data_IF_799195649554
#
_entry.id   IF_799195649554
#
_cell.length_a   1.000
_cell.length_b   1.000
_cell.length_c   1.000
_cell.angle_alpha   90.00
_cell.angle_beta   90.00
_cell.angle_gamma   90.00
#
_symmetry.space_group_name_H-M   'P 1'
#
loop_
_entity.id
_entity.type
_entity.pdbx_description
1 polymer ?
#
# COMPACT_ATOMS: atom_id res chain seq x y z
N UNK A 1 -1.16 14.17 28.04
CA UNK A 1 -0.34 13.82 27.24
C UNK A 1 -0.59 12.72 26.77
N UNK A 2 -1.31 12.62 25.55
CA UNK A 2 -1.34 11.39 24.63
C UNK A 2 -0.45 10.14 24.50
N UNK A 3 -0.32 9.33 24.82
CA UNK A 3 0.65 8.44 24.58
C UNK A 3 0.46 8.00 23.53
N UNK A 4 1.08 8.04 22.33
CA UNK A 4 0.96 7.48 21.27
C UNK A 4 2.61 6.96 21.11
N UNK A 5 2.25 5.48 22.22
CA UNK A 5 3.48 4.46 22.06
C UNK A 5 4.26 4.20 20.64
N UNK A 6 5.39 4.50 20.93
CA UNK A 6 6.72 4.07 20.05
C UNK A 6 5.60 3.71 18.45
N UNK A 7 4.76 4.28 17.27
CA UNK A 7 4.31 4.46 16.17
C UNK A 7 5.37 5.03 15.46
N UNK A 8 6.11 4.16 13.92
CA UNK A 8 7.11 4.32 12.96
C UNK A 8 6.07 5.73 12.52
N UNK A 9 6.55 7.10 12.13
CA UNK A 9 5.41 7.67 10.86
C UNK A 9 6.02 7.72 9.48
N UNK A 10 5.37 7.28 8.64
CA UNK A 10 5.72 7.23 7.34
C UNK A 10 5.04 8.25 6.64
N UNK A 11 6.29 8.93 5.59
CA UNK A 11 5.06 9.94 4.81
C UNK A 11 4.74 9.70 3.77
N UNK A 12 3.12 10.19 3.48
CA UNK A 12 2.41 9.52 2.54
C UNK A 12 1.33 10.34 1.82
N UNK A 13 1.32 10.15 0.59
CA UNK A 13 -0.03 11.38 0.08
C UNK A 13 -0.98 10.09 -0.24
N UNK A 14 -2.38 10.68 -0.04
CA UNK A 14 -3.66 9.38 0.20
C UNK A 14 -4.34 10.63 -1.32
N UNK A 15 -4.44 9.60 -2.16
CA UNK A 15 -5.33 9.89 -2.90
C UNK A 15 -7.06 9.91 -2.79
N UNK A 16 -8.00 10.19 -2.64
CA UNK A 16 -9.43 9.66 -2.22
C UNK A 16 -9.90 9.17 -3.17
N UNK A 17 -11.22 9.13 -3.20
CA UNK A 17 -12.47 8.25 -4.54
C UNK A 17 -12.76 9.59 -4.88
N UNK A 18 -12.77 10.55 -4.36
CA UNK A 18 -13.09 11.90 -5.32
C UNK A 18 -11.92 12.87 -6.13
N UNK A 19 -11.05 12.45 -5.88
CA UNK A 19 -9.49 13.15 -6.17
C UNK A 19 -8.79 13.99 -5.52
N UNK A 20 -9.55 14.08 -4.34
CA UNK A 20 -9.01 14.67 -3.48
C UNK A 20 -7.51 14.22 -2.50
N UNK A 21 -6.52 15.04 -2.45
CA UNK A 21 -5.09 14.34 -1.95
C UNK A 21 -5.15 15.13 -0.37
N UNK A 22 -4.46 14.08 0.22
CA UNK A 22 -4.26 14.75 1.57
C UNK A 22 -2.60 14.17 1.85
N UNK A 23 -1.49 15.18 2.27
CA UNK A 23 0.21 14.98 2.77
C UNK A 23 -0.07 15.05 3.88
N UNK A 24 0.44 13.97 4.56
CA UNK A 24 0.89 13.56 6.35
C UNK A 24 2.12 12.79 6.35
N UNK A 25 2.07 12.14 7.77
CA UNK A 25 2.66 11.28 7.97
C UNK A 25 1.28 10.31 8.29
N UNK A 26 2.11 8.83 8.14
CA UNK A 26 0.66 7.80 8.58
C UNK A 26 1.49 6.61 9.98
N UNK A 27 0.73 6.10 10.70
CA UNK A 27 1.41 5.70 11.74
C UNK A 27 1.47 4.71 12.11
N UNK A 28 2.18 3.43 11.85
CA UNK A 28 2.92 2.32 11.95
C UNK A 28 3.05 1.51 13.38
N UNK A 29 2.42 0.56 13.41
CA UNK A 29 2.45 -0.35 14.74
C UNK A 29 3.77 -1.09 14.51
N UNK A 30 4.18 -1.57 15.64
CA UNK A 30 5.11 -2.70 16.08
C UNK A 30 4.09 -3.87 15.30
N UNK A 31 4.70 -4.49 14.46
CA UNK A 31 4.65 -6.25 13.77
C UNK A 31 4.83 -6.94 14.95
N UNK A 32 3.88 -7.86 15.08
CA UNK A 32 4.21 -9.21 15.80
C UNK A 32 4.82 -10.16 15.21
N UNK A 33 5.50 -10.20 13.50
CA UNK A 33 5.83 -11.11 12.97
C UNK A 33 7.22 -10.99 13.71
N UNK A 34 8.16 -12.29 14.09
CA UNK A 34 9.61 -12.43 14.12
C UNK A 34 9.99 -12.72 12.80
N UNK A 35 11.38 -11.71 12.76
CA UNK A 35 11.95 -11.04 13.42
C UNK A 35 11.07 -9.97 13.80
N UNK A 36 11.20 -8.89 15.18
CA UNK A 36 10.59 -8.31 15.48
C UNK A 36 10.70 -6.72 14.35
N UNK A 37 9.63 -6.72 13.97
CA UNK A 37 9.70 -5.80 12.30
C UNK A 37 8.70 -4.72 12.72
N UNK A 38 8.71 -3.44 12.18
CA UNK A 38 7.60 -2.49 12.08
C UNK A 38 6.47 -2.79 10.85
N UNK A 39 5.55 -2.70 11.62
CA UNK A 39 4.48 -2.85 10.67
C UNK A 39 4.77 -2.11 9.09
N UNK A 40 4.15 -2.89 8.02
CA UNK A 40 3.98 -2.28 6.64
C UNK A 40 2.86 -1.71 6.25
N UNK A 41 3.30 -0.82 5.67
CA UNK A 41 1.83 0.26 5.13
C UNK A 41 0.67 -0.57 4.67
N UNK A 42 0.92 -1.70 3.93
CA UNK A 42 0.48 -2.55 3.44
C UNK A 42 -0.76 -3.61 4.42
N UNK A 43 0.02 -3.77 5.58
CA UNK A 43 -0.43 -4.94 6.88
C UNK A 43 -1.34 -3.19 7.38
N UNK A 44 -1.24 -2.26 8.15
CA UNK A 44 -1.95 -1.10 8.60
C UNK A 44 -3.14 -0.91 7.69
N UNK A 45 -2.94 -0.39 6.63
CA UNK A 45 -4.11 -0.51 5.26
C UNK A 45 -4.81 -1.71 5.09
N UNK A 46 -4.82 -2.59 5.44
CA UNK A 46 -5.28 -4.15 5.24
C UNK A 46 -5.82 -4.99 6.88
N UNK A 47 -5.60 -3.66 7.52
CA UNK A 47 -6.02 -4.11 9.21
C UNK A 47 -7.93 -4.04 9.20
N UNK A 48 -8.87 -4.60 10.14
CA UNK A 48 -9.87 -4.63 9.93
C UNK A 48 -10.84 -3.32 10.37
N UNK A 49 -9.81 -2.74 11.04
CA UNK A 49 -10.49 -0.93 11.54
C UNK A 49 -10.57 -0.66 10.20
N UNK A 50 -11.73 0.23 9.60
CA UNK A 50 -12.19 0.77 8.76
C UNK A 50 -11.38 2.50 8.79
N UNK A 51 -10.69 2.81 9.75
CA UNK A 51 -10.04 4.12 9.60
C UNK A 51 -8.39 4.32 9.86
N UNK A 52 -7.74 4.97 9.39
CA UNK A 52 -6.30 5.14 10.10
C UNK A 52 -6.27 6.50 10.47
N UNK A 53 -5.49 6.99 11.10
CA UNK A 53 -4.92 8.10 11.38
C UNK A 53 -3.85 8.96 10.59
N UNK A 54 -4.15 9.80 9.70
CA UNK A 54 -2.79 10.88 9.51
C UNK A 54 -2.56 11.96 10.23
N UNK A 55 -1.55 12.15 10.17
CA UNK A 55 -0.74 13.49 10.57
C UNK A 55 -0.64 14.81 9.38
N UNK A 56 -1.58 15.34 9.38
CA UNK A 56 -1.30 16.11 8.43
C UNK A 56 -0.07 17.70 8.09
N UNK A 57 0.45 17.79 7.16
CA UNK A 57 1.69 18.53 7.11
C UNK A 57 1.63 19.33 7.50
N UNK A 58 0.39 20.52 7.44
CA UNK A 58 -0.07 21.40 7.94
C UNK A 58 -0.44 21.56 9.87
N UNK A 59 -0.17 20.43 9.91
CA UNK A 59 -0.92 19.65 11.46
C UNK A 59 -2.16 19.25 11.64
N UNK A 60 -2.02 18.17 12.95
CA UNK A 60 -3.69 17.96 13.45
C UNK A 60 -3.19 16.99 12.82
N UNK A 61 -4.61 15.70 13.53
CA UNK A 61 -4.24 14.53 12.82
C UNK A 61 -6.29 14.45 12.31
N UNK A 62 -6.07 14.03 10.87
CA UNK A 62 -7.15 13.40 10.66
C UNK A 62 -7.70 11.81 10.41
N UNK A 63 -8.97 10.89 10.24
CA UNK A 63 -9.25 9.83 10.76
C UNK A 63 -9.62 9.15 9.05
N UNK A 64 -8.70 8.71 8.58
CA UNK A 64 -8.68 8.26 6.90
C UNK A 64 -9.98 7.29 6.67
N UNK A 65 -11.11 7.17 6.04
CA UNK A 65 -11.66 6.27 5.89
C UNK A 65 -10.77 5.29 4.88
N UNK A 66 -10.71 4.27 5.09
CA UNK A 66 -9.78 3.26 3.83
C UNK A 66 -10.72 3.10 2.94
N UNK A 67 -11.83 2.95 2.87
CA UNK A 67 -12.95 2.70 2.09
C UNK A 67 -13.19 3.94 0.99
N UNK A 68 -12.76 4.84 1.12
CA UNK A 68 -12.69 6.13 0.46
C UNK A 68 -11.17 6.41 -0.35
N UNK A 69 -10.17 5.88 0.21
CA UNK A 69 -8.65 6.06 -0.42
C UNK A 69 -9.06 4.96 -1.63
N UNK A 70 -8.51 5.75 -2.77
CA UNK A 70 -8.12 4.88 -3.97
C UNK A 70 -6.80 4.62 -4.30
N UNK A 71 -5.90 5.25 -3.88
CA UNK A 71 -4.74 5.14 -3.65
C UNK A 71 -3.76 5.92 -2.59
N UNK A 72 -2.41 4.90 -1.86
CA UNK A 72 -2.06 6.05 -0.83
C UNK A 72 -0.65 5.51 -1.46
N UNK A 73 0.46 6.51 -1.30
CA UNK A 73 1.77 6.42 -2.16
C UNK A 73 2.57 6.80 -0.77
N UNK A 74 3.95 5.68 -0.97
CA UNK A 74 5.34 6.35 0.45
C UNK A 74 6.33 6.20 -0.68
N UNK A 75 6.97 7.18 -0.33
CA UNK A 75 8.97 7.12 -0.71
C UNK A 75 8.84 5.64 -0.21
N UNK A 76 9.68 4.64 -1.14
CA UNK A 76 10.45 3.45 -0.71
C UNK A 76 11.53 3.99 0.00
N UNK A 77 11.48 3.67 1.88
CA UNK A 77 12.13 3.61 2.90
C UNK A 77 13.48 1.97 2.55
N UNK A 78 12.80 1.15 1.82
CA UNK A 78 13.41 -0.13 2.39
C UNK A 78 13.72 -1.16 0.66
N UNK A 79 14.76 -0.50 0.10
CA UNK A 79 14.96 -0.68 -1.55
C UNK A 79 16.19 -1.59 -0.75
N UNK A 80 16.67 -1.50 0.69
CA UNK A 80 18.11 -2.46 0.75
C UNK A 80 17.31 -3.80 1.94
N UNK A 81 16.28 -3.89 1.74
CA UNK A 81 15.62 -5.14 2.29
C UNK A 81 14.74 -6.56 1.38
N UNK A 82 14.44 -6.00 0.35
CA UNK A 82 13.52 -6.66 -0.76
C UNK A 82 14.99 -7.75 -1.99
N UNK A 83 15.96 -7.34 -1.98
CA UNK A 83 16.81 -7.78 -2.93
C UNK A 83 17.44 -9.81 -2.45
N UNK A 84 16.90 -10.00 -1.16
CA UNK A 84 16.88 -10.74 -0.42
C UNK A 84 15.54 -12.01 -1.00
N UNK A 85 14.68 -11.56 -0.71
CA UNK A 85 13.16 -12.24 -1.12
C UNK A 85 12.90 -12.26 -2.30
N UNK A 86 13.57 -11.49 -3.28
CA UNK A 86 13.35 -11.31 -4.88
C UNK A 86 13.63 -12.89 -5.43
N UNK A 87 14.26 -13.90 -4.86
CA UNK A 87 15.45 -15.11 -5.16
C UNK A 87 13.45 -16.26 -5.86
N UNK A 88 12.49 -15.47 -4.98
CA UNK A 88 11.49 -16.96 -4.92
C UNK A 88 10.42 -16.21 -5.38
N UNK A 89 10.23 -14.88 -5.24
CA UNK A 89 8.66 -14.38 -5.63
C UNK A 89 8.80 -14.05 -7.32
N UNK A 90 7.62 -14.15 -7.68
CA UNK A 90 7.27 -13.76 -9.13
C UNK A 90 7.14 -12.10 -9.39
N UNK A 91 8.05 -11.66 -10.21
CA UNK A 91 7.53 -10.40 -10.76
C UNK A 91 6.53 -10.09 -11.97
N UNK A 92 5.92 -9.07 -11.51
CA UNK A 92 4.62 -8.95 -13.07
C UNK A 92 4.21 -7.44 -12.60
N UNK A 93 4.28 -6.99 -14.06
CA UNK A 93 4.67 -5.85 -14.41
C UNK A 93 2.87 -5.27 -14.45
N UNK A 94 2.30 -4.33 -14.00
CA UNK A 94 1.20 -4.02 -13.95
C UNK A 94 0.71 -2.26 -14.20
N UNK A 95 -0.45 -2.39 -15.31
CA UNK A 95 -1.22 -0.58 -15.27
C UNK A 95 -2.20 -0.85 -14.70
N UNK A 96 -2.32 -0.13 -13.89
CA UNK A 96 -3.68 -0.29 -13.10
C UNK A 96 -4.18 1.37 -13.10
N UNK A 97 -5.44 0.94 -13.74
CA UNK A 97 -6.48 2.69 -13.80
C UNK A 97 -7.63 2.75 -12.77
N UNK A 98 -7.75 3.85 -11.99
CA UNK A 98 -8.62 4.44 -11.23
C UNK A 98 -10.09 4.32 -12.25
N UNK A 99 -10.63 4.64 -10.99
CA UNK A 99 -12.17 4.82 -11.66
C UNK A 99 -12.22 6.37 -11.81
N UNK A 100 -11.72 7.33 -11.14
CA UNK A 100 -11.00 8.94 -11.77
C UNK A 100 -10.63 8.85 -12.82
N UNK A 101 -9.73 7.39 -13.77
CA UNK A 101 -9.43 7.46 -15.45
C UNK A 101 -8.06 7.56 -15.06
N UNK A 102 -7.45 8.05 -13.63
CA UNK A 102 -6.02 7.86 -13.23
C UNK A 102 -5.44 6.69 -13.75
N UNK A 103 -4.19 6.56 -14.32
CA UNK A 103 -3.49 5.38 -14.79
C UNK A 103 -2.10 4.92 -14.11
N UNK A 104 -1.52 4.14 -13.57
CA UNK A 104 -0.36 3.87 -12.84
C UNK A 104 -0.02 2.75 -13.52
N UNK A 105 2.02 2.67 -13.68
CA UNK A 105 2.73 1.40 -14.34
C UNK A 105 3.48 1.02 -13.11
N UNK A 106 3.78 0.08 -13.26
CA UNK A 106 4.62 -0.50 -12.17
C UNK A 106 4.46 -1.86 -12.26
N UNK A 107 5.63 -2.81 -10.84
CA UNK A 107 5.26 -3.87 -10.92
C UNK A 107 5.30 -4.17 -9.53
N UNK A 108 4.61 -5.50 -9.11
CA UNK A 108 4.25 -6.07 -7.92
C UNK A 108 5.24 -7.62 -7.83
N UNK A 109 5.15 -8.03 -6.87
CA UNK A 109 6.07 -9.19 -6.38
C UNK A 109 4.55 -9.86 -5.56
N UNK A 110 5.00 -11.24 -5.74
CA UNK A 110 4.01 -12.21 -4.88
C UNK A 110 4.82 -13.83 -5.01
N UNK A 111 4.76 -14.04 -3.94
CA UNK A 111 5.06 -15.62 -3.32
C UNK A 111 3.62 -16.37 -3.78
N UNK A 112 3.36 -17.64 -4.87
CA UNK A 112 2.21 -18.14 -5.07
C UNK A 112 3.29 -19.00 -5.23
N UNK A 113 2.22 -20.53 -5.09
CA UNK A 113 2.76 -21.74 -5.95
C UNK A 113 2.35 -21.60 -7.04
N UNK A 114 3.45 -22.70 -7.87
CA UNK A 114 3.60 -22.69 -9.37
C UNK A 114 2.27 -22.97 -10.24
N UNK A 115 1.07 -23.61 -9.25
CA UNK A 115 -0.03 -23.92 -9.60
C UNK A 115 -1.22 -22.55 -9.64
N UNK A 116 -1.01 -20.97 -9.04
CA UNK A 116 -1.49 -20.03 -8.86
C UNK A 116 -0.70 -18.90 -9.19
N UNK A 117 0.07 -19.05 -10.37
CA UNK A 117 0.88 -18.31 -10.43
C UNK A 117 0.68 -16.54 -11.57
N UNK A 118 -0.79 -16.37 -11.35
CA UNK A 118 -1.14 -15.65 -12.30
C UNK A 118 -1.71 -13.99 -11.80
N UNK A 119 -1.58 -12.99 -12.54
CA UNK A 119 -1.41 -11.84 -11.98
C UNK A 119 -3.19 -11.64 -11.72
N UNK A 120 -4.06 -12.23 -12.12
CA UNK A 120 -5.31 -12.24 -11.31
C UNK A 120 -5.35 -12.92 -9.92
N UNK A 121 -4.42 -14.08 -9.80
CA UNK A 121 -4.65 -14.59 -8.50
C UNK A 121 -4.16 -13.71 -7.24
N UNK A 122 -2.82 -12.72 -7.64
CA UNK A 122 -2.14 -11.63 -6.83
C UNK A 122 -3.18 -10.64 -6.38
N UNK A 123 -3.87 -9.98 -7.31
CA UNK A 123 -4.84 -9.42 -7.40
C UNK A 123 -6.18 -9.71 -6.50
N UNK A 124 -6.37 -10.93 -6.41
CA UNK A 124 -7.31 -11.74 -5.62
C UNK A 124 -7.33 -12.21 -3.97
N UNK A 125 -5.56 -11.85 -3.75
CA UNK A 125 -5.72 -11.82 -2.30
C UNK A 125 -6.53 -11.57 -1.33
N UNK A 126 -6.73 -12.49 -0.50
CA UNK A 126 -7.03 -11.40 0.84
C UNK A 126 -6.99 -9.61 1.22
N UNK A 127 -7.24 -8.91 1.92
CA UNK A 127 -7.14 -7.59 1.86
C UNK A 127 -7.75 -6.76 1.01
N UNK A 128 -8.00 -5.52 1.52
CA UNK A 128 -8.55 -4.29 0.47
C UNK A 128 -7.55 -3.75 -0.27
N UNK A 129 -6.36 -3.65 -0.19
CA UNK A 129 -5.21 -2.87 -0.85
C UNK A 129 -4.17 -4.22 -1.08
N UNK A 130 -3.88 -3.86 -2.32
CA UNK A 130 -2.74 -4.04 -2.82
C UNK A 130 -1.69 -3.15 -3.38
N UNK A 131 -0.47 -3.86 -3.82
CA UNK A 131 0.94 -2.75 -3.67
C UNK A 131 1.13 -2.87 -5.43
N UNK A 132 1.47 -1.85 -5.55
CA UNK A 132 2.70 -1.75 -7.00
C UNK A 132 3.77 -0.72 -6.25
N UNK A 133 5.14 -1.38 -6.78
CA UNK A 133 5.90 0.04 -6.99
C UNK A 133 6.43 0.55 -8.07
N UNK A 134 7.61 1.64 -8.41
CA UNK A 134 8.29 1.79 -9.27
C UNK A 134 9.87 1.75 -8.25
N UNK A 135 10.67 2.44 -8.61
CA UNK A 135 12.24 2.81 -8.58
C UNK A 135 11.94 3.83 -7.19
N UNK A 136 11.17 4.71 -7.53
CA UNK A 136 10.91 5.69 -6.26
C UNK A 136 9.18 5.82 -5.63
N UNK A 137 8.82 5.36 -5.86
CA UNK A 137 7.65 4.86 -4.89
C UNK A 137 7.05 3.76 -4.76
N UNK A 138 6.17 3.78 -4.00
CA UNK A 138 5.02 2.22 -3.34
C UNK A 138 3.76 2.65 -3.44
N UNK A 139 3.32 2.01 -4.10
CA UNK A 139 1.72 2.68 -4.11
C UNK A 139 0.56 1.72 -3.58
N UNK A 140 -0.52 1.80 -2.79
CA UNK A 140 -1.11 0.77 -1.91
C UNK A 140 -2.44 0.99 -2.86
N UNK A 141 -3.47 0.66 -3.84
CA UNK A 141 -3.93 0.53 -4.60
C UNK A 141 -5.33 -0.20 -3.68
N UNK A 142 -6.30 0.33 -3.27
CA UNK A 142 -7.90 -0.24 -2.98
C UNK A 142 -8.74 -1.16 -4.27
N UNK A 143 -8.83 -2.12 -3.84
CA UNK A 143 -9.13 -3.19 -4.99
C UNK A 143 -10.91 -3.00 -5.34
N UNK A 144 -11.63 -1.77 -4.56
CA UNK A 144 -12.73 -1.22 -4.62
C UNK A 144 -12.96 0.19 -5.59
N UNK A 145 -11.61 0.92 -5.72
CA UNK A 145 -12.23 1.94 -6.36
C UNK A 145 -10.63 1.60 -7.82
N UNK A 146 -10.27 0.61 -7.86
CA UNK A 146 -9.79 -0.08 -9.22
C UNK A 146 -10.70 -0.44 -10.21
N UNK A 147 -10.96 0.08 -11.24
CA UNK A 147 -11.32 0.43 -12.60
C UNK A 147 -10.96 -0.68 -13.55
N UNK A 148 -10.00 -1.03 -13.49
CA UNK A 148 -8.95 -1.94 -14.54
C UNK A 148 -7.88 -2.93 -13.94
N UNK A 149 -7.23 -3.68 -14.09
CA UNK A 149 -5.87 -4.10 -13.77
C UNK A 149 -5.19 -4.72 -15.17
N UNK A 150 -4.33 -4.06 -16.22
CA UNK A 150 -3.70 -4.90 -17.39
C UNK A 150 -1.83 -5.22 -16.85
N UNK A 151 -2.32 -6.67 -16.69
CA UNK A 151 -0.60 -7.28 -17.32
C UNK A 151 -0.08 -6.50 -18.20
N UNK A 152 1.17 -6.10 -18.02
CA UNK A 152 1.93 -5.71 -19.11
C UNK A 152 3.02 -7.04 -19.42
N UNK A 153 3.04 -7.92 -19.30
CA UNK A 153 3.94 -9.21 -19.80
C UNK A 153 3.24 -10.26 -20.84
#
# INVERSE_FOLDING_TARGET
>A
MSDWGATQRVSAEVVLADGAVLEGDMHLGASSAYPLSTESPLEMLNRAEPFFALTMAGGGVAFVSKAQVAVLSCRDQSAEADHERASVARLVALEVGLATGAEYRGRSSFELPPSRSRALDYVNMPGRFFTVWTNELTWYFNKSLVRLIRPLD
#
